data_IF_716678899251
#
_entry.id   IF_716678899251
#
_cell.length_a   1.000
_cell.length_b   1.000
_cell.length_c   1.000
_cell.angle_alpha   90.00
_cell.angle_beta   90.00
_cell.angle_gamma   90.00
#
_symmetry.space_group_name_H-M   'P 1'
#
loop_
_entity.id
_entity.type
_entity.pdbx_description
1 polymer ?
#
# COMPACT_ATOMS: atom_id res chain seq x y z
N UNK A 1 -12.48 -22.72 10.79
CA UNK A 1 -12.24 -22.38 11.78
C UNK A 1 -11.22 -21.75 11.74
N UNK A 2 -10.55 -20.74 11.99
CA UNK A 2 -9.29 -19.74 12.08
C UNK A 2 -9.21 -17.96 10.51
N UNK A 3 -10.23 -17.83 11.04
CA UNK A 3 -9.98 -16.09 9.91
C UNK A 3 -10.24 -15.10 11.51
N UNK A 4 -9.95 -14.88 12.79
CA UNK A 4 -10.24 -14.22 14.20
C UNK A 4 -9.35 -13.22 13.65
N UNK A 5 -9.39 -12.78 12.93
CA UNK A 5 -8.02 -11.42 12.23
C UNK A 5 -8.71 -9.71 12.25
N UNK A 6 -10.10 -9.84 12.02
CA UNK A 6 -10.50 -8.41 11.26
C UNK A 6 -11.29 -7.58 12.56
N UNK A 7 -10.27 -8.13 13.83
CA UNK A 7 -9.52 -6.81 14.99
C UNK A 7 -8.79 -6.31 15.15
N UNK A 8 -8.61 -4.80 14.77
CA UNK A 8 -8.07 -3.87 14.82
C UNK A 8 -6.97 -3.42 13.43
N UNK A 9 -8.24 -2.69 12.83
CA UNK A 9 -8.04 -2.02 11.46
C UNK A 9 -7.47 -0.93 12.13
N UNK A 10 -6.21 -0.73 11.34
CA UNK A 10 -5.12 0.71 12.09
C UNK A 10 -5.76 1.29 11.27
N UNK A 11 -5.27 3.21 11.93
CA UNK A 11 -6.14 4.30 10.57
C UNK A 11 -5.11 4.16 9.43
N UNK A 12 -6.57 3.77 8.69
CA UNK A 12 -6.01 4.04 7.05
C UNK A 12 -6.32 2.45 6.63
N UNK A 13 -6.18 1.25 7.35
CA UNK A 13 -6.77 0.13 6.41
C UNK A 13 -8.25 0.20 5.39
N UNK A 14 -7.91 -0.10 4.56
CA UNK A 14 -8.90 0.07 3.67
C UNK A 14 -10.05 -1.53 3.98
N UNK A 15 -10.89 -1.80 3.11
CA UNK A 15 -11.83 -3.16 3.37
C UNK A 15 -11.43 -3.71 2.39
N UNK A 16 -10.74 -4.92 2.59
CA UNK A 16 -10.21 -5.36 1.38
C UNK A 16 -11.41 -6.26 0.36
N UNK A 17 -12.09 -6.74 1.44
CA UNK A 17 -13.24 -7.27 0.45
C UNK A 17 -13.62 -6.42 -0.55
N UNK A 18 -13.89 -4.79 -0.14
CA UNK A 18 -14.47 -3.84 -1.39
C UNK A 18 -13.41 -3.54 -2.14
N UNK A 19 -12.37 -3.84 -1.97
CA UNK A 19 -10.74 -3.48 -2.74
C UNK A 19 -10.93 -4.20 -3.90
N UNK A 20 -11.25 -5.57 -3.60
CA UNK A 20 -11.61 -7.29 -4.03
C UNK A 20 -12.35 -7.22 -5.41
N UNK A 21 -13.56 -6.49 -5.16
CA UNK A 21 -14.64 -6.22 -6.09
C UNK A 21 -13.90 -5.47 -7.31
N UNK A 22 -13.64 -3.65 -6.66
CA UNK A 22 -13.05 -3.06 -7.40
C UNK A 22 -11.62 -4.00 -8.63
N UNK A 23 -11.02 -4.51 -7.78
CA UNK A 23 -9.94 -4.98 -8.69
C UNK A 23 -10.14 -5.77 -9.55
N UNK A 24 -10.66 -7.34 -9.22
CA UNK A 24 -11.45 -8.31 -9.53
C UNK A 24 -10.68 -7.71 -11.59
N UNK A 25 -10.94 -7.13 -12.07
CA UNK A 25 -10.71 -7.01 -13.74
C UNK A 25 -8.95 -6.66 -13.83
N UNK A 26 -7.87 -6.46 -12.75
CA UNK A 26 -6.79 -5.58 -12.43
C UNK A 26 -5.89 -7.06 -12.07
N UNK A 27 -6.58 -7.70 -11.28
CA UNK A 27 -5.64 -8.84 -10.58
C UNK A 27 -5.16 -9.99 -11.49
N UNK A 28 -4.26 -10.06 -12.18
CA UNK A 28 -3.35 -11.24 -12.87
C UNK A 28 -4.57 -12.76 -11.89
N UNK A 29 -4.67 -13.93 -12.76
CA UNK A 29 -4.80 -14.87 -12.51
C UNK A 29 -4.07 -15.39 -10.99
N UNK A 30 -5.11 -15.58 -10.23
CA UNK A 30 -4.24 -16.17 -8.93
C UNK A 30 -3.33 -15.16 -8.32
N UNK A 31 -3.70 -14.08 -8.59
CA UNK A 31 -3.02 -12.84 -7.62
C UNK A 31 -4.26 -13.17 -6.63
N UNK A 32 -3.64 -12.16 -5.45
CA UNK A 32 -4.55 -12.70 -4.08
C UNK A 32 -4.47 -10.78 -3.26
N UNK A 33 -5.22 -10.07 -2.76
CA UNK A 33 -4.97 -8.84 -2.32
C UNK A 33 -4.58 -9.22 -0.69
N UNK A 34 -3.54 -9.07 -0.02
CA UNK A 34 -2.83 -9.34 1.00
C UNK A 34 -3.60 -8.12 2.24
N UNK A 35 -3.08 -7.04 1.49
CA UNK A 35 -3.76 -5.77 2.15
C UNK A 35 -3.80 -4.62 1.60
N UNK A 36 -4.61 -3.74 1.89
CA UNK A 36 -5.29 -2.35 1.32
C UNK A 36 -5.20 -1.27 2.44
N UNK A 37 -4.34 0.02 1.32
CA UNK A 37 -4.48 1.53 2.59
C UNK A 37 -4.61 2.22 1.93
N UNK A 38 -5.90 3.21 2.39
CA UNK A 38 -6.41 4.45 2.18
C UNK A 38 -5.36 5.68 2.45
N UNK A 39 -4.78 6.29 1.97
CA UNK A 39 -4.04 7.68 1.79
C UNK A 39 -5.19 8.24 1.47
N UNK A 40 -4.63 10.06 2.27
CA UNK A 40 -5.14 11.03 2.27
C UNK A 40 -5.57 11.29 0.63
N UNK A 41 -4.76 11.04 0.01
CA UNK A 41 -5.38 10.93 -1.95
C UNK A 41 -5.47 9.77 -2.82
N UNK A 42 -4.29 8.59 -2.07
CA UNK A 42 -4.02 7.92 -2.60
C UNK A 42 -4.45 6.42 -2.31
N UNK A 43 -4.98 5.65 -2.81
CA UNK A 43 -4.98 4.15 -2.15
C UNK A 43 -3.72 3.18 -2.52
N UNK A 44 -3.15 2.36 -1.89
CA UNK A 44 -2.43 1.44 -1.87
C UNK A 44 -2.95 0.19 -1.38
N UNK A 45 -2.58 -0.75 -2.33
CA UNK A 45 -2.68 -2.27 -2.06
C UNK A 45 -1.33 -2.76 -2.46
N UNK A 46 -1.64 -4.30 -1.32
CA UNK A 46 -0.59 -5.11 -1.22
C UNK A 46 -1.22 -6.56 -1.83
N UNK A 47 -0.41 -7.07 -3.16
CA UNK A 47 -0.55 -7.84 -3.33
C UNK A 47 0.20 -9.21 -3.34
N UNK A 48 0.03 -10.36 -3.20
CA UNK A 48 0.85 -11.56 -3.34
C UNK A 48 2.67 -11.21 -4.58
N UNK A 49 2.13 -10.49 -5.25
CA UNK A 49 2.94 -10.22 -6.69
C UNK A 49 3.49 -9.00 -6.55
N UNK A 50 3.00 -8.04 -6.24
CA UNK A 50 3.21 -6.41 -6.76
C UNK A 50 2.44 -5.56 -5.54
N UNK A 51 3.17 -4.23 -5.11
CA UNK A 51 2.18 -3.25 -4.65
C UNK A 51 1.41 -2.67 -5.99
N UNK A 52 0.55 -1.95 -5.98
CA UNK A 52 -0.25 -0.98 -6.40
C UNK A 52 -0.81 0.09 -6.01
N UNK A 53 -0.21 0.86 -6.47
CA UNK A 53 -0.80 2.63 -6.46
C UNK A 53 -2.07 3.08 -7.37
N UNK A 54 -3.02 3.65 -6.66
CA UNK A 54 -4.07 4.15 -7.22
C UNK A 54 -3.86 5.55 -7.18
N UNK A 55 -3.87 6.54 -8.00
CA UNK A 55 -4.22 7.58 -7.86
C UNK A 55 -5.16 7.97 -8.61
N UNK A 56 -5.94 8.76 -8.03
CA UNK A 56 -7.71 10.00 -7.94
C UNK A 56 -7.64 10.79 -8.49
N UNK A 57 -7.29 10.84 -10.05
CA UNK A 57 -7.05 12.35 -10.82
C UNK A 57 -8.30 13.26 -11.12
N UNK A 58 -8.26 14.68 -10.73
CA UNK A 58 -9.27 15.40 -12.02
C UNK A 58 -10.49 15.52 -10.88
N UNK A 59 -11.26 17.01 -10.96
CA UNK A 59 -11.84 16.86 -10.05
C UNK A 59 -13.13 16.27 -9.90
N UNK A 60 -13.19 15.38 -11.08
CA UNK A 60 -14.42 14.11 -10.37
C UNK A 60 -14.15 13.14 -9.75
N UNK A 61 -12.65 12.89 -9.79
CA UNK A 61 -12.29 11.57 -9.50
C UNK A 61 -12.38 10.04 -10.08
N UNK A 62 -13.36 10.33 -12.14
CA UNK A 62 -13.32 9.65 -12.38
C UNK A 62 -12.03 9.25 -12.95
N UNK A 63 -11.21 9.53 -13.22
CA UNK A 63 -9.68 9.31 -13.86
C UNK A 63 -9.02 8.62 -12.83
N UNK A 64 -8.32 7.70 -13.51
CA UNK A 64 -7.53 6.67 -12.02
C UNK A 64 -6.48 5.83 -12.67
N UNK A 65 -5.15 6.69 -12.35
CA UNK A 65 -3.67 5.94 -12.42
C UNK A 65 -3.86 5.21 -12.13
N UNK A 66 -3.25 3.16 -12.00
CA UNK A 66 -3.22 2.45 -11.59
C UNK A 66 -1.10 1.83 -11.83
N UNK A 67 -0.71 2.37 -10.94
CA UNK A 67 1.20 2.11 -10.95
C UNK A 67 1.06 0.98 -10.13
N UNK A 68 1.54 -0.20 -10.88
CA UNK A 68 2.13 -1.45 -10.42
C UNK A 68 3.51 -1.66 -10.21
N UNK A 69 4.14 -1.65 -9.22
CA UNK A 69 5.25 -2.30 -8.31
C UNK A 69 5.66 -3.34 -7.85
N UNK A 70 6.14 -4.06 -8.83
CA UNK A 70 6.10 -5.86 -8.74
C UNK A 70 7.32 -5.75 -7.54
N UNK A 71 7.42 -6.55 -6.63
CA UNK A 71 8.51 -5.99 -5.22
C UNK A 71 9.63 -6.70 -5.60
N UNK A 72 10.10 -7.62 -6.81
CA UNK A 72 11.19 -8.20 -7.41
C UNK A 72 12.13 -6.53 -7.73
N UNK A 73 11.33 -5.35 -7.88
CA UNK A 73 12.04 -4.39 -8.96
C UNK A 73 12.51 -3.24 -7.43
N UNK A 74 12.02 -3.49 -6.26
CA UNK A 74 12.00 -2.88 -4.93
C UNK A 74 13.64 -2.90 -4.53
N UNK A 75 14.11 -2.09 -4.30
CA UNK A 75 16.04 -2.44 -3.77
C UNK A 75 16.27 -2.45 -2.75
N UNK A 76 15.30 -0.96 -1.90
CA UNK A 76 15.10 -0.62 -0.10
C UNK A 76 14.30 -0.48 -0.12
N UNK A 77 13.95 -0.20 1.42
CA UNK A 77 12.67 0.56 2.01
C UNK A 77 13.10 1.13 3.06
N UNK A 78 12.84 1.98 3.48
CA UNK A 78 12.66 2.82 4.72
C UNK A 78 10.58 2.97 5.59
N UNK A 79 11.52 3.43 6.60
CA UNK A 79 9.43 3.46 7.40
C UNK A 79 10.41 4.50 8.33
N UNK A 80 9.81 5.19 8.35
CA UNK A 80 10.10 6.52 9.29
C UNK A 80 8.58 7.37 9.81
N UNK A 81 8.43 6.95 11.54
CA UNK A 81 7.20 6.66 12.35
C UNK A 81 6.88 7.81 12.56
N UNK A 82 5.74 8.36 12.58
CA UNK A 82 5.22 9.67 13.20
C UNK A 82 5.60 9.93 14.79
N UNK A 83 5.85 11.47 14.96
CA UNK A 83 6.33 11.88 16.01
C UNK A 83 5.49 12.26 17.04
N UNK A 84 6.01 13.24 18.12
CA UNK A 84 5.16 13.69 18.84
C UNK A 84 4.19 15.14 18.08
N UNK A 85 4.66 15.58 17.10
CA UNK A 85 4.34 16.63 16.51
C UNK A 85 4.30 16.45 15.16
N UNK A 86 4.55 15.22 14.30
CA UNK A 86 3.57 15.06 13.55
C UNK A 86 2.78 13.87 13.29
N UNK A 87 2.04 13.40 13.02
CA UNK A 87 0.89 12.78 13.20
C UNK A 87 1.12 11.66 11.89
N UNK A 88 1.65 11.46 11.04
CA UNK A 88 1.61 10.73 9.93
C UNK A 88 3.69 10.57 9.58
N UNK A 89 2.69 9.07 9.30
CA UNK A 89 4.30 8.57 8.99
C UNK A 89 5.08 8.03 7.54
N UNK A 90 6.08 8.07 7.34
CA UNK A 90 6.20 8.58 6.13
C UNK A 90 7.23 6.98 5.54
N UNK A 91 6.60 6.30 4.50
CA UNK A 91 7.02 4.71 3.90
C UNK A 91 7.75 4.90 2.21
N UNK A 92 9.26 5.02 2.44
CA UNK A 92 10.22 5.29 1.45
C UNK A 92 10.81 4.31 0.58
N UNK A 93 9.90 4.49 -0.85
CA UNK A 93 10.57 2.82 -1.28
C UNK A 93 11.64 3.46 -2.58
N UNK A 94 12.83 2.69 -2.91
CA UNK A 94 13.88 2.87 -3.71
C UNK A 94 13.40 1.71 -4.68
N UNK A 95 13.32 2.23 -6.12
CA UNK A 95 13.51 0.77 -6.90
C UNK A 95 14.61 0.79 -7.83
N UNK A 96 14.41 -0.01 -8.45
CA UNK A 96 15.92 -0.10 -9.24
C UNK A 96 16.18 1.04 -10.59
N UNK A 97 17.40 1.63 -10.56
CA UNK A 97 17.53 2.74 -11.52
C UNK A 97 16.96 4.07 -10.76
N UNK A 98 16.35 3.92 -9.77
CA UNK A 98 15.66 5.66 -9.45
C UNK A 98 16.66 5.98 -8.18
N UNK A 99 17.58 7.04 -8.34
CA UNK A 99 17.97 7.58 -7.09
C UNK A 99 17.11 8.21 -5.82
N UNK A 100 16.12 8.66 -6.65
CA UNK A 100 15.12 9.28 -5.43
C UNK A 100 13.27 8.08 -4.85
N UNK A 101 13.12 7.77 -3.71
CA UNK A 101 12.75 7.10 -3.34
C UNK A 101 11.23 7.66 -4.25
N UNK A 102 10.10 6.18 -4.29
CA UNK A 102 8.39 6.73 -3.83
C UNK A 102 8.11 7.19 -2.34
N UNK A 103 7.46 7.77 -2.03
CA UNK A 103 7.21 8.48 -0.79
C UNK A 103 5.76 8.51 -0.43
N UNK A 104 5.20 7.97 0.43
CA UNK A 104 3.85 7.52 1.07
C UNK A 104 3.55 7.75 2.21
N UNK A 105 2.73 8.65 2.33
CA UNK A 105 2.21 9.15 4.03
C UNK A 105 1.17 8.52 4.17
N UNK A 106 0.98 7.66 5.48
CA UNK A 106 0.55 7.00 5.99
C UNK A 106 0.10 7.56 7.47
N UNK A 107 -1.59 8.01 8.16
CA UNK A 107 -1.77 8.39 8.97
C UNK A 107 -1.19 6.99 10.25
N UNK A 108 -0.67 7.54 11.35
CA UNK A 108 0.33 7.06 12.09
C UNK A 108 -0.81 5.66 12.71
N UNK A 109 0.22 4.74 12.61
CA UNK A 109 -0.09 3.28 13.13
C UNK A 109 -0.49 1.97 11.58
N UNK A 110 -0.45 2.77 10.59
CA UNK A 110 -0.28 1.74 9.31
C UNK A 110 1.02 1.31 8.85
N UNK A 111 2.08 2.04 9.09
CA UNK A 111 3.38 2.03 8.73
C UNK A 111 4.12 0.55 9.13
N UNK A 112 3.66 0.20 10.60
CA UNK A 112 4.18 -1.40 11.14
C UNK A 112 3.96 -2.47 9.75
N UNK A 113 2.53 -2.76 9.47
CA UNK A 113 2.19 -3.22 8.71
C UNK A 113 2.83 -3.25 7.11
N UNK A 114 2.69 -1.65 6.82
CA UNK A 114 3.75 -1.39 5.60
C UNK A 114 4.89 -2.18 5.64
N UNK A 115 5.68 -1.74 6.69
CA UNK A 115 7.31 -2.53 7.30
C UNK A 115 7.29 -3.70 6.91
N UNK A 116 6.16 -4.80 7.35
CA UNK A 116 6.13 -6.11 7.30
C UNK A 116 5.86 -7.00 6.41
N UNK A 117 5.11 -5.90 5.49
CA UNK A 117 4.72 -6.62 4.53
C UNK A 117 5.69 -6.28 3.24
N UNK A 118 6.51 -4.99 3.06
CA UNK A 118 8.16 -4.55 2.60
C UNK A 118 8.55 -5.95 3.04
N UNK A 119 8.88 -5.99 4.15
CA UNK A 119 9.93 -7.38 4.64
C UNK A 119 10.03 -8.81 3.99
N UNK A 120 8.22 -9.08 4.08
CA UNK A 120 7.96 -10.15 3.38
C UNK A 120 7.95 -10.28 2.38
N UNK A 121 8.00 -9.46 1.35
CA UNK A 121 7.92 -9.95 -0.51
C UNK A 121 9.31 -9.42 -0.75
N UNK A 122 9.97 -8.50 -0.13
CA UNK A 122 10.99 -7.90 -0.58
C UNK A 122 12.43 -8.29 -0.56
N UNK A 123 12.71 -9.16 0.91
CA UNK A 123 14.04 -9.51 1.41
C UNK A 123 13.83 -11.28 0.84
#
# INVERSE_FOLDING_TARGET
MGLFSTLLGHAGEADTEAIEAEFQSLLAPQESIEKAFKLVRDLIVFTDRRIVLVDKQGVTGKKREYLSLPYKQVTMFSVETAGRADLDSDVKVWVRGATEPFVWKFPSGGEDDVARLLAAHVL
#
